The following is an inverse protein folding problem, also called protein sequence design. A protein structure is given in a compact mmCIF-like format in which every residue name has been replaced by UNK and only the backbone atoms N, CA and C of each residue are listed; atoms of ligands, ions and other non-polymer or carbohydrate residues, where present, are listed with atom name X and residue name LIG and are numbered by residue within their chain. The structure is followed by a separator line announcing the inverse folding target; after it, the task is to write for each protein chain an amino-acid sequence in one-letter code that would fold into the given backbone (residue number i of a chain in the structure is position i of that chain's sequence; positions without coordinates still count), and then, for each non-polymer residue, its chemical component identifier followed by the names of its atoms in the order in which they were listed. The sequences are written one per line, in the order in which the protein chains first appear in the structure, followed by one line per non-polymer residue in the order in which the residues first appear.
data_IF_521696983202
#
_entry.id   IF_521696983202
#
_cell.length_a   1.000
_cell.length_b   1.000
_cell.length_c   1.000
_cell.angle_alpha   90.00
_cell.angle_beta   90.00
_cell.angle_gamma   90.00
#
_symmetry.space_group_name_H-M   'P 1'
#
loop_
_entity.id
_entity.type
_entity.pdbx_description
1 polymer ?
#
# COMPACT_ATOMS: atom_id res chain seq x y z
N UNK A 1 35.15 -53.01 -37.42
CA UNK A 1 34.68 -54.83 -37.79
C UNK A 1 33.01 -54.93 -37.45
N UNK A 2 32.66 -55.22 -38.15
CA UNK A 2 31.68 -56.03 -38.47
C UNK A 2 30.59 -56.15 -37.84
N UNK A 3 29.50 -54.97 -38.33
CA UNK A 3 28.55 -56.07 -39.00
C UNK A 3 27.55 -57.35 -38.24
N UNK A 4 26.34 -57.54 -38.00
CA UNK A 4 25.33 -58.40 -38.43
C UNK A 4 23.80 -57.53 -38.31
N UNK A 5 23.41 -57.38 -39.69
CA UNK A 5 21.55 -57.49 -40.11
C UNK A 5 21.01 -58.53 -39.52
N UNK A 6 19.63 -58.36 -38.92
CA UNK A 6 18.90 -59.38 -38.84
C UNK A 6 17.46 -58.49 -39.20
N UNK A 7 17.07 -59.44 -40.78
CA UNK A 7 15.42 -58.74 -41.44
C UNK A 7 14.73 -59.54 -40.33
N UNK A 8 13.59 -59.14 -39.87
CA UNK A 8 12.30 -60.01 -39.73
C UNK A 8 11.36 -59.43 -40.41
N UNK A 9 10.65 -60.66 -40.74
CA UNK A 9 9.43 -60.39 -42.06
C UNK A 9 7.91 -60.33 -40.49
N UNK A 10 7.35 -59.84 -41.18
CA UNK A 10 6.02 -59.32 -40.00
C UNK A 10 4.67 -59.35 -41.36
N UNK A 11 3.75 -60.33 -41.11
CA UNK A 11 2.91 -60.60 -41.67
C UNK A 11 1.82 -59.63 -41.31
N UNK A 12 0.91 -59.36 -42.22
CA UNK A 12 -0.14 -57.85 -41.98
C UNK A 12 -1.52 -58.95 -41.77
N UNK A 13 -2.31 -58.44 -40.73
CA UNK A 13 -3.62 -59.30 -40.71
C UNK A 13 -4.28 -57.48 -40.62
N UNK A 14 -4.73 -57.70 -41.63
CA UNK A 14 -6.63 -56.38 -41.84
C UNK A 14 -7.76 -57.42 -41.04
N UNK A 15 -7.80 -56.00 -39.86
CA UNK A 15 -8.84 -56.40 -38.87
C UNK A 15 -9.60 -55.08 -39.64
N UNK A 16 -11.02 -55.33 -40.12
CA UNK A 16 -11.94 -54.69 -40.51
C UNK A 16 -12.46 -53.97 -39.64
N UNK A 17 -12.30 -52.35 -39.50
CA UNK A 17 -12.93 -51.48 -38.36
C UNK A 17 -14.05 -50.67 -39.21
N UNK A 18 -15.76 -50.97 -38.59
CA UNK A 18 -16.43 -50.86 -38.79
C UNK A 18 -16.37 -48.93 -38.49
N UNK A 19 -16.81 -48.22 -39.28
CA UNK A 19 -16.59 -46.90 -38.68
C UNK A 19 -17.99 -46.31 -37.48
N UNK A 20 -17.75 -46.43 -36.51
CA UNK A 20 -18.93 -45.68 -35.43
C UNK A 20 -18.80 -43.94 -36.00
N UNK A 21 -19.82 -44.04 -35.85
CA UNK A 21 -19.77 -42.01 -36.23
C UNK A 21 -19.94 -41.66 -34.59
N UNK A 22 -18.82 -40.26 -33.93
CA UNK A 22 -19.35 -39.94 -33.02
C UNK A 22 -20.69 -38.93 -32.60
N UNK A 23 -21.63 -39.70 -32.56
CA UNK A 23 -22.82 -38.89 -31.85
C UNK A 23 -22.22 -37.35 -30.87
N UNK A 24 -22.08 -36.58 -31.26
CA UNK A 24 -22.14 -35.00 -30.44
C UNK A 24 -22.99 -35.03 -29.27
N UNK A 25 -22.51 -35.09 -28.04
CA UNK A 25 -23.22 -34.62 -26.75
C UNK A 25 -23.81 -33.24 -26.94
N UNK A 26 -24.87 -33.87 -26.80
CA UNK A 26 -26.21 -31.88 -26.88
C UNK A 26 -25.60 -31.16 -25.75
N UNK A 27 -25.24 -30.51 -25.55
CA UNK A 27 -24.33 -29.22 -24.81
C UNK A 27 -25.78 -28.79 -24.28
N UNK A 28 -26.24 -29.46 -22.99
CA UNK A 28 -27.24 -28.67 -22.19
C UNK A 28 -26.10 -27.74 -21.66
N UNK A 29 -27.16 -26.64 -22.49
CA UNK A 29 -26.75 -25.14 -21.37
C UNK A 29 -27.53 -24.53 -20.33
N UNK A 30 -26.32 -24.92 -19.14
CA UNK A 30 -26.50 -24.54 -17.77
C UNK A 30 -27.79 -23.38 -17.84
N UNK A 31 -29.05 -23.21 -17.09
CA UNK A 31 -29.60 -21.99 -16.66
C UNK A 31 -28.75 -20.95 -16.19
N UNK A 32 -28.29 -19.68 -17.03
CA UNK A 32 -27.83 -18.65 -16.86
C UNK A 32 -28.17 -18.35 -15.11
N UNK A 33 -27.16 -18.09 -14.37
CA UNK A 33 -27.40 -18.36 -12.45
C UNK A 33 -27.25 -16.17 -13.12
N UNK A 34 -28.03 -15.72 -12.57
CA UNK A 34 -28.15 -14.00 -12.57
C UNK A 34 -27.04 -13.86 -11.37
N UNK A 35 -26.30 -12.89 -12.10
CA UNK A 35 -25.52 -12.13 -11.03
C UNK A 35 -26.20 -12.25 -9.60
N UNK A 36 -25.88 -11.99 -8.84
CA UNK A 36 -27.01 -11.69 -7.06
C UNK A 36 -26.70 -10.16 -7.53
N UNK A 37 -28.00 -9.59 -7.42
CA UNK A 37 -28.31 -8.01 -7.83
C UNK A 37 -27.98 -7.89 -6.30
N UNK A 38 -26.63 -7.27 -6.37
CA UNK A 38 -25.86 -6.06 -4.93
C UNK A 38 -27.64 -4.96 -4.96
N UNK A 39 -27.99 -5.53 -3.81
CA UNK A 39 -28.74 -4.03 -3.23
C UNK A 39 -28.65 -3.01 -3.12
N UNK A 40 -28.93 -1.64 -2.84
CA UNK A 40 -28.14 -0.43 -2.69
C UNK A 40 -27.39 0.09 -1.91
N UNK A 41 -26.39 0.05 -1.86
CA UNK A 41 -25.29 -0.10 -1.46
C UNK A 41 -25.23 1.35 -0.10
N UNK A 42 -26.71 1.72 0.04
CA UNK A 42 -26.93 3.35 0.42
C UNK A 42 -26.63 3.24 2.17
N UNK A 43 -26.54 2.00 2.95
CA UNK A 43 -26.47 2.37 4.27
C UNK A 43 -25.30 1.56 5.28
N UNK A 44 -24.60 1.23 3.92
CA UNK A 44 -23.13 0.53 4.92
C UNK A 44 -21.59 1.65 5.08
N UNK A 45 -22.11 3.07 4.36
CA UNK A 45 -21.35 3.61 4.10
C UNK A 45 -21.46 5.20 5.60
N UNK A 46 -21.90 4.82 6.08
CA UNK A 46 -21.50 5.72 7.43
C UNK A 46 -20.68 5.43 8.52
N UNK A 47 -19.98 4.97 8.06
CA UNK A 47 -18.58 4.71 8.96
C UNK A 47 -17.92 6.09 8.75
N UNK A 48 -16.91 6.57 9.55
CA UNK A 48 -16.58 7.35 10.05
C UNK A 48 -15.48 7.44 10.64
N UNK A 49 -14.06 6.88 10.01
CA UNK A 49 -12.93 6.60 10.70
C UNK A 49 -12.74 6.92 11.86
N UNK A 50 -12.14 6.58 13.29
CA UNK A 50 -11.83 7.70 14.30
C UNK A 50 -10.44 7.66 14.00
N UNK A 51 -9.96 9.06 14.77
CA UNK A 51 -8.54 9.38 14.35
C UNK A 51 -7.16 8.44 14.95
N UNK A 52 -7.53 7.63 15.72
CA UNK A 52 -6.56 6.25 15.83
C UNK A 52 -6.59 5.46 14.34
N UNK A 53 -7.69 5.02 13.33
CA UNK A 53 -7.98 4.63 12.34
C UNK A 53 -7.15 5.59 11.32
N UNK A 54 -7.41 6.70 10.99
CA UNK A 54 -6.71 7.54 10.03
C UNK A 54 -5.00 7.90 10.57
N UNK A 55 -4.78 7.91 11.86
CA UNK A 55 -3.42 8.00 12.13
C UNK A 55 -2.55 6.69 11.61
N UNK A 56 -2.95 5.16 11.98
CA UNK A 56 -2.33 4.10 11.49
C UNK A 56 -2.83 3.83 9.82
N UNK A 57 -4.26 4.47 9.17
CA UNK A 57 -4.20 4.30 7.88
C UNK A 57 -3.49 5.27 6.72
N UNK A 58 -3.31 6.50 7.29
CA UNK A 58 -2.77 7.53 6.56
C UNK A 58 -1.84 7.93 6.83
N UNK A 59 -1.14 8.35 8.13
CA UNK A 59 -0.73 9.14 8.56
C UNK A 59 0.92 8.27 8.69
N UNK A 60 0.84 7.54 9.43
CA UNK A 60 1.99 6.56 9.60
C UNK A 60 2.69 5.92 8.55
N UNK A 61 1.80 5.25 7.63
CA UNK A 61 2.35 4.90 6.64
C UNK A 61 3.61 5.82 5.52
N UNK A 62 2.73 6.70 5.41
CA UNK A 62 3.38 8.14 4.85
C UNK A 62 4.57 8.80 5.34
N UNK A 63 4.76 8.93 6.61
CA UNK A 63 5.47 9.40 7.56
C UNK A 63 6.77 8.32 7.25
N UNK A 64 6.25 6.73 7.72
CA UNK A 64 7.24 6.09 7.13
C UNK A 64 8.39 6.00 5.76
N UNK A 65 7.43 6.42 4.88
CA UNK A 65 7.36 6.34 3.18
C UNK A 65 8.68 7.50 3.14
N UNK A 66 8.38 8.71 3.88
CA UNK A 66 9.25 10.00 3.69
C UNK A 66 10.75 9.73 3.81
N UNK A 67 10.48 8.81 5.15
CA UNK A 67 11.70 8.66 6.27
C UNK A 67 12.65 7.76 5.17
N UNK A 68 12.23 6.53 4.79
CA UNK A 68 12.62 5.89 3.64
C UNK A 68 13.38 6.24 2.37
N UNK A 69 12.91 6.66 1.74
CA UNK A 69 13.02 7.65 0.47
C UNK A 69 13.94 8.75 0.93
N UNK A 70 14.30 9.37 2.34
CA UNK A 70 15.03 10.12 2.33
C UNK A 70 16.47 9.33 2.94
N UNK A 71 16.81 8.23 3.19
CA UNK A 71 17.60 6.75 3.28
C UNK A 71 18.25 6.81 2.20
N UNK A 72 17.53 6.70 0.93
CA UNK A 72 17.51 6.13 -0.30
C UNK A 72 18.55 7.37 -1.23
N UNK A 73 18.19 8.44 -0.63
CA UNK A 73 18.49 10.48 -1.03
C UNK A 73 17.51 10.21 -2.43
N UNK A 74 16.42 9.69 -2.17
CA UNK A 74 15.38 10.04 -3.75
C UNK A 74 14.62 10.83 -2.87
N UNK A 75 14.81 12.05 -3.88
CA UNK A 75 14.57 13.16 -3.70
C UNK A 75 13.18 13.46 -3.75
N UNK A 76 13.28 12.95 -5.22
CA UNK A 76 11.80 13.03 -5.79
C UNK A 76 10.77 12.45 -5.56
N UNK A 77 11.01 10.90 -4.80
CA UNK A 77 10.19 10.69 -3.95
C UNK A 77 9.72 11.09 -2.50
N UNK A 78 10.74 11.42 -1.78
CA UNK A 78 10.34 12.11 -0.73
C UNK A 78 9.53 13.97 -0.98
N UNK A 79 9.92 13.95 -1.70
CA UNK A 79 9.10 15.13 -2.13
C UNK A 79 7.74 14.92 -2.36
N UNK A 80 7.21 13.72 -3.03
CA UNK A 80 6.11 13.23 -3.24
C UNK A 80 5.12 12.60 -1.67
N UNK A 81 6.24 11.83 -1.09
CA UNK A 81 5.83 11.47 0.22
C UNK A 81 5.66 12.14 1.32
N UNK A 82 6.06 13.07 1.17
CA UNK A 82 6.04 14.73 2.09
C UNK A 82 4.57 15.02 1.52
N UNK A 83 4.10 15.34 0.70
CA UNK A 83 2.97 15.95 0.29
C UNK A 83 1.64 15.11 0.24
N UNK A 84 1.80 14.26 0.58
CA UNK A 84 1.05 12.99 0.88
C UNK A 84 0.99 12.70 2.14
N UNK A 85 2.09 13.13 3.06
CA UNK A 85 1.62 12.99 4.12
C UNK A 85 1.05 14.51 5.18
N UNK A 86 1.67 15.74 4.05
CA UNK A 86 0.57 16.82 4.69
C UNK A 86 -0.72 16.61 4.07
N UNK A 87 -1.24 16.05 2.97
CA UNK A 87 -2.41 15.59 2.98
C UNK A 87 -3.39 14.72 3.60
N UNK A 88 -2.43 13.98 4.53
CA UNK A 88 -3.42 12.79 5.07
C UNK A 88 -3.05 13.72 6.55
N UNK A 89 -2.39 14.54 7.03
CA UNK A 89 -2.69 15.26 8.54
C UNK A 89 -4.13 16.11 8.00
N UNK A 90 -3.99 16.98 6.94
CA UNK A 90 -4.81 17.63 6.99
C UNK A 90 -6.08 17.09 6.57
N UNK A 91 -6.55 15.69 5.87
CA UNK A 91 -7.30 14.83 5.74
C UNK A 91 -7.82 14.14 7.63
N UNK A 92 -6.98 13.89 8.58
CA UNK A 92 -7.85 13.74 9.80
C UNK A 92 -8.10 14.61 10.10
N UNK A 93 -7.92 16.24 10.20
CA UNK A 93 -8.56 17.15 10.87
C UNK A 93 -9.29 17.83 10.44
N UNK A 94 -10.24 17.18 8.91
CA UNK A 94 -11.34 17.78 8.36
C UNK A 94 -12.28 16.39 9.02
N UNK A 95 -11.82 14.75 8.81
CA UNK A 95 -12.59 13.79 9.42
C UNK A 95 -12.92 14.03 10.36
N UNK A 96 -12.16 14.27 11.66
CA UNK A 96 -12.08 14.54 12.93
C UNK A 96 -11.86 15.75 13.41
N UNK A 97 -12.74 16.93 12.78
CA UNK A 97 -12.57 17.95 13.63
C UNK A 97 -12.23 18.24 14.85
N UNK A 98 -13.01 17.54 15.40
CA UNK A 98 -13.04 17.68 17.48
C UNK A 98 -12.22 16.15 17.91
N UNK A 99 -11.32 16.24 19.00
CA UNK A 99 -11.24 15.40 19.67
C UNK A 99 -11.05 15.54 21.52
N UNK A 100 -12.53 14.77 21.59
CA UNK A 100 -13.16 15.82 23.22
C UNK A 100 -13.02 17.09 22.68
N UNK A 101 -12.29 18.16 23.47
CA UNK A 101 -12.71 19.37 23.93
C UNK A 101 -11.65 20.28 22.91
N UNK A 102 -10.88 19.69 21.99
CA UNK A 102 -9.50 19.78 21.66
C UNK A 102 -9.90 20.00 19.60
N UNK A 103 -9.32 20.72 19.15
CA UNK A 103 -9.78 21.00 17.92
C UNK A 103 -8.69 19.80 17.00
N UNK A 104 -8.48 19.09 15.78
CA UNK A 104 -7.56 18.33 15.47
C UNK A 104 -6.74 19.13 14.87
N UNK A 105 -7.23 20.04 13.66
CA UNK A 105 -6.70 20.79 13.11
C UNK A 105 -5.65 21.33 13.76
N UNK A 106 -5.80 22.36 14.83
CA UNK A 106 -5.30 22.74 15.81
C UNK A 106 -4.00 21.96 16.71
N UNK A 107 -4.27 21.20 16.72
CA UNK A 107 -3.38 20.45 17.70
C UNK A 107 -2.34 19.80 16.80
N UNK A 108 -2.47 19.48 15.60
CA UNK A 108 -1.60 19.12 15.06
C UNK A 108 -0.58 19.63 14.19
N UNK A 109 -1.39 21.17 13.99
CA UNK A 109 -0.45 22.36 13.65
C UNK A 109 0.58 23.08 14.44
N UNK A 110 0.01 22.92 15.63
CA UNK A 110 0.83 23.46 16.86
C UNK A 110 2.09 22.21 17.09
N UNK A 111 1.98 21.05 16.53
CA UNK A 111 2.94 19.82 17.06
C UNK A 111 3.79 19.90 15.48
N UNK A 112 3.13 19.40 14.48
CA UNK A 112 3.88 19.25 13.49
C UNK A 112 4.25 20.10 12.14
N UNK A 113 3.72 21.56 12.46
CA UNK A 113 3.82 22.42 11.44
C UNK A 113 4.76 23.19 11.25
N UNK A 114 6.03 23.52 12.06
CA UNK A 114 7.22 23.97 11.88
C UNK A 114 8.08 22.83 11.63
N UNK A 115 8.13 21.65 12.17
CA UNK A 115 9.22 20.49 11.27
C UNK A 115 7.93 20.59 9.49
N UNK A 116 6.76 20.85 9.77
CA UNK A 116 6.50 20.40 8.40
C UNK A 116 6.73 21.41 7.06
N UNK A 117 7.05 22.39 7.52
CA UNK A 117 8.08 23.81 6.67
C UNK A 117 9.21 23.69 6.56
N UNK A 118 10.19 23.47 7.54
CA UNK A 118 11.80 22.84 7.33
C UNK A 118 11.80 21.44 6.92
N UNK A 119 10.92 20.64 6.57
CA UNK A 119 11.20 19.80 6.10
C UNK A 119 10.79 20.26 4.30
N UNK A 120 10.10 20.61 4.15
CA UNK A 120 9.69 21.10 2.51
C UNK A 120 11.03 21.94 2.18
N UNK A 121 11.49 23.02 2.98
CA UNK A 121 12.92 23.80 2.46
C UNK A 121 13.56 22.28 1.95
N UNK A 122 13.71 21.34 3.27
CA UNK A 122 14.98 20.61 2.89
C UNK A 122 15.06 19.88 1.66
N UNK A 123 13.81 19.30 1.36
CA UNK A 123 13.53 19.07 0.09
C UNK A 123 13.76 19.35 -0.99
N UNK A 124 13.34 20.94 -0.82
CA UNK A 124 13.34 21.56 -1.72
C UNK A 124 14.93 22.36 -2.34
N UNK A 125 15.60 22.19 -0.97
CA UNK A 125 17.34 22.39 -1.52
C UNK A 125 18.01 21.11 -1.48
N UNK A 126 17.54 19.48 -1.03
CA UNK A 126 18.09 18.63 -1.83
C UNK A 126 18.99 18.72 -0.21
N UNK A 127 18.80 19.24 1.07
CA UNK A 127 19.25 19.16 2.24
C UNK A 127 19.45 18.12 3.38
N UNK A 128 20.29 17.34 2.70
CA UNK A 128 20.20 16.12 3.92
C UNK A 128 20.81 16.41 5.36
N UNK A 129 21.45 17.42 5.68
CA UNK A 129 21.25 17.60 7.64
C UNK A 129 20.14 18.54 8.10
N UNK A 130 19.87 19.09 7.32
CA UNK A 130 17.96 19.79 7.63
C UNK A 130 16.73 19.02 7.74
N UNK A 131 17.29 18.17 6.77
CA UNK A 131 15.80 17.12 6.19
C UNK A 131 15.96 16.02 7.20
N UNK A 132 16.90 15.40 7.95
CA UNK A 132 17.66 14.58 8.81
C UNK A 132 17.08 15.46 10.17
N UNK A 133 17.57 16.60 10.61
CA UNK A 133 16.86 17.14 11.52
C UNK A 133 15.41 17.93 11.89
N UNK A 134 14.92 18.20 10.53
CA UNK A 134 13.31 18.34 10.62
C UNK A 134 12.23 17.17 11.02
N UNK A 135 12.65 16.16 9.82
CA UNK A 135 12.13 14.66 10.34
C UNK A 135 12.18 13.66 12.15
N UNK A 136 13.68 13.84 12.37
CA UNK A 136 13.25 13.79 13.85
C UNK A 136 12.59 14.99 14.96
N UNK A 137 12.53 16.02 14.16
CA UNK A 137 11.56 17.18 14.96
C UNK A 137 10.32 16.63 15.07
N UNK A 138 9.50 16.37 13.47
CA UNK A 138 8.47 16.46 13.23
C UNK A 138 7.73 15.07 14.08
N UNK A 139 8.58 13.59 13.84
CA UNK A 139 8.88 12.71 14.60
C UNK A 139 8.50 12.92 16.41
N UNK A 140 9.56 13.53 16.86
CA UNK A 140 8.96 14.27 17.96
C UNK A 140 7.70 14.79 18.06
N UNK A 141 7.26 15.62 17.43
CA UNK A 141 6.40 16.38 17.21
C UNK A 141 5.14 15.29 17.56
N UNK A 142 4.78 14.22 16.97
CA UNK A 142 4.21 13.65 16.98
C UNK A 142 4.22 12.51 18.05
N UNK A 143 5.15 12.45 19.01
CA UNK A 143 5.11 11.57 20.17
C UNK A 143 4.63 12.42 21.03
N UNK A 144 4.98 13.83 20.91
CA UNK A 144 4.41 14.67 21.74
C UNK A 144 2.90 14.98 21.75
N UNK A 145 2.14 14.68 20.78
CA UNK A 145 1.03 14.13 20.52
C UNK A 145 0.36 13.26 21.45
N UNK A 146 1.23 12.17 20.85
CA UNK A 146 0.61 10.86 21.60
C UNK A 146 0.59 11.00 23.18
N UNK A 147 1.83 11.79 23.97
CA UNK A 147 1.87 11.94 25.00
C UNK A 147 0.85 12.51 25.78
N UNK A 148 0.50 13.73 25.29
CA UNK A 148 0.14 15.10 25.69
C UNK A 148 -2.03 14.36 25.87
N UNK A 149 -1.93 13.26 25.14
CA UNK A 149 -3.51 12.75 24.90
C UNK A 149 -3.45 11.20 25.46
N UNK A 150 -2.83 11.43 26.64
CA UNK A 150 -2.43 10.01 27.44
C UNK A 150 -2.62 8.54 26.06
N UNK A 151 -1.65 8.52 24.96
CA UNK A 151 -1.43 7.27 24.23
C UNK A 151 0.38 7.26 23.61
N UNK A 152 0.64 8.12 24.99
CA UNK A 152 2.18 7.83 25.40
C UNK A 152 2.86 6.47 25.07
N UNK A 153 1.81 5.39 25.09
CA UNK A 153 2.92 4.07 24.99
C UNK A 153 2.95 3.84 22.74
N UNK A 154 2.38 4.41 22.22
CA UNK A 154 2.20 4.48 20.77
C UNK A 154 3.40 5.93 20.41
N UNK A 155 4.85 4.85 19.91
CA UNK A 155 5.73 5.34 19.87
C UNK A 155 6.47 5.64 18.71
N UNK A 156 6.43 6.77 17.96
CA UNK A 156 6.82 6.33 16.26
C UNK A 156 8.54 6.92 16.29
N UNK A 157 8.83 6.07 15.30
CA UNK A 157 10.06 6.40 15.27
C UNK A 157 10.85 6.77 13.99
N UNK A 158 12.11 7.19 13.67
CA UNK A 158 12.51 6.80 12.07
C UNK A 158 12.78 5.46 11.35
N UNK A 159 12.00 4.99 10.55
CA UNK A 159 12.06 3.72 9.91
C UNK A 159 13.35 3.39 10.08
N UNK A 160 14.19 2.03 10.34
CA UNK A 160 14.83 1.22 9.87
C UNK A 160 15.14 0.45 9.05
N UNK A 161 13.81 -0.23 8.51
CA UNK A 161 13.14 -1.34 7.71
C UNK A 161 12.18 -0.84 7.32
N UNK A 162 12.32 -1.59 5.29
CA UNK A 162 10.92 -1.00 5.12
C UNK A 162 9.49 -2.36 5.34
N UNK A 163 8.83 -1.81 5.58
CA UNK A 163 7.66 -2.75 5.61
C UNK A 163 6.75 -2.74 4.68
N UNK A 164 7.07 -2.04 3.36
CA UNK A 164 6.96 -2.17 2.00
C UNK A 164 7.57 -2.77 1.34
N UNK A 165 7.43 -4.39 0.96
CA UNK A 165 8.51 -5.22 -0.08
C UNK A 165 7.95 -5.11 -1.14
N UNK A 166 7.16 -4.62 -1.49
CA UNK A 166 6.49 -4.12 -2.96
C UNK A 166 6.77 -2.32 -3.78
N UNK A 167 7.87 -2.16 -2.71
CA UNK A 167 7.96 -0.75 -3.03
C UNK A 167 9.69 -0.20 -2.96
N UNK A 168 10.17 -0.03 -4.50
CA UNK A 168 11.71 0.67 -4.80
C UNK A 168 11.63 1.98 -3.99
N UNK A 169 12.53 2.15 -2.98
CA UNK A 169 12.77 3.71 -2.06
C UNK A 169 14.19 4.21 -3.43
N UNK A 170 14.96 3.13 -3.64
CA UNK A 170 15.98 4.05 -4.08
C UNK A 170 15.49 4.64 -5.54
N UNK A 171 16.78 5.54 -5.66
CA UNK A 171 16.33 6.39 -6.84
C UNK A 171 16.55 5.87 -8.15
N UNK A 172 15.87 5.76 -9.48
CA UNK A 172 16.16 5.20 -10.71
C UNK A 172 17.63 5.71 -11.57
#
# INVERSE_FOLDING_TARGET
MRTAWVLGIAAALAVGAAAQTPETPSATTPPATTPPQRGPVSSALNYVPGVGDLMHLLVQPRHAKLGLAFQEKNWALAGYAFKELQQALATVGKVQPKWRNLTVAEMIESMTGEPMRDLDEAIQAKNAKQFAQAYEDLTGGCNSCHTALNHGFIVIKTPDVSAFPNQEFKAP
#
